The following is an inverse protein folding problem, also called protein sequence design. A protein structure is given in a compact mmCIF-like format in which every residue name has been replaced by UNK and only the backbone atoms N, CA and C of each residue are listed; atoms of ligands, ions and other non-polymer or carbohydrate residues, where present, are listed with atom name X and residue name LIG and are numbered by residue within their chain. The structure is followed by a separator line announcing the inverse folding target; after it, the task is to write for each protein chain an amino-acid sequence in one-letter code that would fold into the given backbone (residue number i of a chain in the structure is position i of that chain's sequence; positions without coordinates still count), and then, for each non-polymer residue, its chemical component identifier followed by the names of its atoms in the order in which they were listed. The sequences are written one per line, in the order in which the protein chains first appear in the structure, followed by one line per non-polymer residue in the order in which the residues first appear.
data_IF_925017081865
#
_entry.id   IF_925017081865
#
_cell.length_a   1.000
_cell.length_b   1.000
_cell.length_c   1.000
_cell.angle_alpha   90.00
_cell.angle_beta   90.00
_cell.angle_gamma   90.00
#
_symmetry.space_group_name_H-M   'P 1'
#
loop_
_entity.id
_entity.type
_entity.pdbx_description
1 polymer ?
#
# COMPACT_ATOMS: atom_id res chain seq x y z
N UNK A 1 -4.16 -19.34 -14.85
CA UNK A 1 -3.08 -19.00 -14.19
C UNK A 1 -3.09 -19.15 -12.82
N UNK A 2 -2.38 -19.89 -11.94
CA UNK A 2 -1.93 -19.97 -10.74
C UNK A 2 -2.20 -18.88 -9.84
N UNK A 3 -3.57 -18.63 -9.18
CA UNK A 3 -3.79 -17.61 -8.21
C UNK A 3 -3.40 -17.52 -6.86
N UNK A 4 -2.45 -18.95 -6.42
CA UNK A 4 -1.56 -18.55 -5.28
C UNK A 4 -0.38 -18.08 -5.67
N UNK A 5 0.44 -17.79 -6.24
CA UNK A 5 1.35 -17.09 -6.60
C UNK A 5 1.01 -15.41 -6.28
N UNK A 6 -0.02 -15.21 -7.21
CA UNK A 6 -0.84 -13.79 -7.18
C UNK A 6 -0.95 -13.21 -5.89
N UNK A 7 -2.06 -14.16 -5.29
CA UNK A 7 -2.42 -14.09 -3.73
C UNK A 7 -1.23 -13.90 -2.55
N UNK A 8 -0.24 -14.48 -3.33
CA UNK A 8 0.97 -14.39 -1.87
C UNK A 8 1.69 -13.45 -2.18
N UNK A 9 1.62 -12.93 -3.50
CA UNK A 9 2.26 -11.49 -4.06
C UNK A 9 1.42 -10.28 -3.46
N UNK A 10 0.29 -10.46 -3.82
CA UNK A 10 -0.87 -9.59 -2.68
C UNK A 10 -0.64 -9.63 -1.43
N UNK A 11 0.00 -10.59 -0.78
CA UNK A 11 0.24 -10.29 0.89
C UNK A 11 1.48 -9.80 1.19
N UNK A 12 2.39 -10.44 -0.18
CA UNK A 12 3.83 -9.88 0.05
C UNK A 12 3.96 -8.45 0.40
N UNK A 13 3.07 -8.17 -1.11
CA UNK A 13 3.07 -6.46 -0.88
C UNK A 13 2.25 -5.93 -0.01
N UNK A 14 1.55 -6.19 0.91
CA UNK A 14 0.82 -5.63 2.00
C UNK A 14 1.79 -5.67 3.37
N UNK A 15 2.58 -6.76 3.33
CA UNK A 15 3.41 -7.07 4.14
C UNK A 15 4.76 -5.66 3.93
N UNK A 16 4.93 -5.35 2.65
CA UNK A 16 5.77 -4.16 2.25
C UNK A 16 5.35 -2.44 2.88
N UNK A 17 4.14 -2.70 1.87
CA UNK A 17 3.29 -1.74 2.22
C UNK A 17 3.23 -1.02 3.82
N UNK A 18 3.31 -1.87 4.97
CA UNK A 18 3.15 -1.83 6.28
C UNK A 18 4.65 -1.48 6.74
N UNK A 19 5.28 -1.89 6.45
CA UNK A 19 6.99 -1.93 6.83
C UNK A 19 7.16 -0.48 6.41
N UNK A 20 6.87 -0.31 4.91
CA UNK A 20 6.86 1.30 4.22
C UNK A 20 6.60 2.66 5.05
N UNK A 21 5.39 2.14 5.24
CA UNK A 21 4.51 3.20 5.96
C UNK A 21 4.75 3.65 7.29
N UNK A 22 5.36 2.02 7.95
CA UNK A 22 5.97 3.11 9.04
C UNK A 22 6.98 3.72 9.05
N UNK A 23 8.65 3.38 8.21
CA UNK A 23 9.63 3.91 7.72
C UNK A 23 8.95 5.38 7.52
N UNK A 24 8.34 5.92 6.36
CA UNK A 24 8.11 7.28 5.98
C UNK A 24 7.69 7.92 7.02
N UNK A 25 6.04 7.65 7.84
CA UNK A 25 5.41 8.04 9.15
C UNK A 25 6.69 8.65 10.27
N UNK A 26 7.25 7.46 10.65
CA UNK A 26 8.32 7.58 11.26
C UNK A 26 9.35 8.87 11.47
N UNK A 27 9.74 8.65 10.16
CA UNK A 27 10.74 9.98 9.47
C UNK A 27 10.00 11.09 8.81
N UNK A 28 9.09 11.08 9.48
CA UNK A 28 8.59 12.33 8.85
C UNK A 28 8.60 12.63 6.96
N UNK A 29 9.11 11.56 6.26
CA UNK A 29 8.67 11.74 4.67
C UNK A 29 7.15 12.01 4.45
N UNK A 30 5.96 11.02 5.09
CA UNK A 30 4.71 11.29 4.75
C UNK A 30 4.01 11.38 6.33
N UNK A 31 2.56 10.89 6.17
CA UNK A 31 1.41 11.32 6.91
C UNK A 31 0.65 9.83 6.72
N UNK A 32 0.02 9.25 7.36
CA UNK A 32 -0.98 8.19 7.09
C UNK A 32 -2.31 8.44 6.51
N UNK A 33 -2.51 8.64 5.52
CA UNK A 33 -4.37 8.80 4.62
C UNK A 33 -5.38 7.78 5.81
N UNK A 34 -5.39 7.43 5.91
CA UNK A 34 -6.45 6.30 6.58
C UNK A 34 -6.13 6.73 8.22
N UNK A 35 -7.37 7.50 8.59
CA UNK A 35 -7.28 7.71 10.02
C UNK A 35 -7.20 6.56 10.87
N UNK A 36 -7.95 5.57 10.64
CA UNK A 36 -7.85 4.39 12.10
C UNK A 36 -6.24 3.66 11.93
N UNK A 37 -5.92 3.75 11.17
CA UNK A 37 -4.42 3.31 10.48
C UNK A 37 -3.42 4.19 11.32
N UNK A 38 -3.35 5.84 10.78
CA UNK A 38 -3.18 6.47 12.01
C UNK A 38 -3.11 6.47 13.37
N UNK A 39 -4.53 6.31 13.77
CA UNK A 39 -4.40 6.15 15.87
C UNK A 39 -3.74 5.09 15.94
N UNK A 40 -3.91 3.73 14.96
CA UNK A 40 -3.23 2.69 14.88
C UNK A 40 -1.26 2.37 15.63
N UNK A 41 -1.14 3.57 14.42
CA UNK A 41 0.46 4.02 14.61
C UNK A 41 0.54 5.08 15.62
N UNK A 42 -0.12 5.56 16.01
CA UNK A 42 -0.09 6.56 17.13
C UNK A 42 -0.02 5.51 18.53
N UNK A 43 -0.57 4.46 18.53
CA UNK A 43 -0.69 3.73 19.67
C UNK A 43 0.79 2.73 19.64
N UNK A 44 1.44 2.85 18.71
CA UNK A 44 2.47 2.21 18.42
C UNK A 44 2.56 1.18 16.89
N UNK A 45 4.15 0.94 16.81
CA UNK A 45 4.35 0.08 15.37
C UNK A 45 3.50 -1.15 15.30
N UNK A 46 3.91 -2.22 16.60
CA UNK A 46 3.46 -3.57 16.55
C UNK A 46 1.77 -3.28 16.44
N UNK A 47 0.91 -3.01 17.05
CA UNK A 47 -0.71 -1.96 17.06
C UNK A 47 -0.87 -2.19 15.14
N UNK A 48 -0.05 -1.38 14.77
CA UNK A 48 -0.86 -0.82 13.54
C UNK A 48 -0.05 -2.19 12.65
N UNK A 49 1.35 -3.11 12.88
CA UNK A 49 1.84 -3.93 11.70
C UNK A 49 0.88 -5.08 11.99
N UNK A 50 0.38 -5.75 13.41
CA UNK A 50 -0.64 -6.72 13.42
C UNK A 50 -1.57 -6.80 12.69
N UNK A 51 -2.63 -5.59 12.96
CA UNK A 51 -3.84 -4.83 12.23
C UNK A 51 -3.66 -5.33 10.80
N UNK A 52 -2.83 -4.64 9.88
CA UNK A 52 -2.17 -4.82 8.88
C UNK A 52 -2.31 -6.23 8.16
N UNK A 53 -1.32 -6.64 9.18
CA UNK A 53 -0.78 -8.56 8.85
C UNK A 53 -1.98 -9.45 8.80
N UNK A 54 -3.35 -8.65 9.80
CA UNK A 54 -4.26 -9.95 9.92
C UNK A 54 -5.05 -9.32 8.90
N UNK A 55 -5.42 -8.23 8.03
CA UNK A 55 -6.12 -7.56 7.20
C UNK A 55 -5.42 -8.67 6.56
N UNK A 56 -4.17 -8.06 5.67
CA UNK A 56 -3.51 -9.30 4.90
C UNK A 56 -3.77 -10.53 4.67
N UNK A 57 -3.58 -11.32 5.65
CA UNK A 57 -4.07 -12.61 5.50
C UNK A 57 -5.50 -13.03 5.54
N UNK A 58 -6.46 -12.36 6.50
CA UNK A 58 -7.81 -12.72 6.17
C UNK A 58 -7.96 -12.68 4.49
N UNK A 59 -7.69 -11.08 3.65
CA UNK A 59 -7.78 -11.31 2.70
C UNK A 59 -7.23 -12.20 1.21
N UNK A 60 -6.12 -12.72 1.25
CA UNK A 60 -5.54 -13.86 1.30
C UNK A 60 -6.35 -15.25 1.13
N UNK A 61 -6.93 -15.45 2.74
CA UNK A 61 -7.15 -16.44 2.59
C UNK A 61 -8.45 -16.64 1.91
N UNK A 62 -9.10 -15.73 1.81
CA UNK A 62 -10.63 -15.16 1.31
C UNK A 62 -10.70 -15.58 -0.09
N UNK A 63 -9.27 -15.00 -0.72
CA UNK A 63 -9.20 -15.09 -2.23
C UNK A 63 -8.53 -16.21 -2.50
N UNK A 64 -7.79 -16.88 -1.99
CA UNK A 64 -7.52 -18.39 -1.82
C UNK A 64 -8.47 -19.31 -1.98
N UNK A 65 -10.06 -19.34 -0.83
CA UNK A 65 -11.01 -20.16 -0.48
C UNK A 65 -11.68 -20.12 -1.85
N UNK A 66 -11.83 -19.03 -2.40
CA UNK A 66 -12.69 -18.82 -3.45
C UNK A 66 -12.52 -18.68 -4.67
N UNK A 67 -11.22 -18.89 -5.37
CA UNK A 67 -9.47 -19.20 -6.27
C UNK A 67 -10.79 -19.33 -7.41
N UNK A 68 -11.90 -20.03 -7.38
CA UNK A 68 -12.35 -20.34 -8.99
C UNK A 68 -13.76 -19.78 -9.11
N UNK A 69 -13.71 -18.28 -8.35
CA UNK A 69 -14.99 -18.03 -9.02
C UNK A 69 -14.18 -16.76 -9.59
N UNK A 70 -15.42 -16.28 -11.15
CA UNK A 70 -14.60 -15.29 -11.77
C UNK A 70 -14.11 -13.50 -10.74
N UNK A 71 -15.39 -13.57 -10.00
CA UNK A 71 -15.29 -12.21 -9.73
C UNK A 71 -13.81 -12.42 -8.48
N UNK A 72 -13.28 -13.63 -7.65
CA UNK A 72 -12.16 -13.58 -7.24
C UNK A 72 -10.97 -12.91 -8.07
N UNK A 73 -10.97 -13.75 -9.29
CA UNK A 73 -9.84 -13.53 -10.15
C UNK A 73 -9.52 -11.95 -10.79
N UNK A 74 -10.73 -11.27 -11.12
CA UNK A 74 -10.72 -9.96 -11.19
C UNK A 74 -10.43 -8.73 -10.10
N UNK A 75 -11.53 -9.88 -8.89
CA UNK A 75 -10.56 -8.87 -7.44
C UNK A 75 -9.35 -8.83 -7.23
N UNK A 76 -8.52 -10.13 -7.34
CA UNK A 76 -7.22 -10.10 -7.21
C UNK A 76 -6.26 -9.53 -8.30
N UNK A 77 -6.64 -9.03 -9.62
CA UNK A 77 -6.14 -8.47 -10.57
C UNK A 77 -6.55 -7.22 -10.00
N UNK A 78 -7.47 -6.47 -9.71
CA UNK A 78 -7.81 -5.24 -9.31
C UNK A 78 -6.82 -4.62 -8.37
N UNK A 79 -6.83 -5.85 -6.66
CA UNK A 79 -6.15 -5.11 -6.33
C UNK A 79 -4.60 -5.41 -6.33
N UNK A 80 -4.32 -6.42 -7.13
CA UNK A 80 -2.87 -6.27 -7.24
C UNK A 80 -2.21 -4.64 -7.72
N UNK A 81 -2.64 -4.01 -9.04
CA UNK A 81 -2.79 -3.37 -9.86
C UNK A 81 -2.80 -2.03 -8.64
N UNK A 82 -3.83 -1.93 -8.02
CA UNK A 82 -3.57 -0.69 -6.65
C UNK A 82 -2.36 -0.98 -6.01
N UNK A 83 -2.06 -2.06 -5.33
CA UNK A 83 -0.77 -2.37 -4.33
C UNK A 83 0.66 -1.69 -5.86
N UNK A 84 0.72 -1.84 -6.73
CA UNK A 84 1.58 -2.21 -7.71
C UNK A 84 1.41 -0.41 -7.88
N UNK A 85 0.57 -0.02 -8.21
CA UNK A 85 0.42 1.68 -8.22
C UNK A 85 1.12 2.48 -6.47
N UNK A 86 0.47 1.50 -5.70
CA UNK A 86 0.85 2.15 -4.18
C UNK A 86 2.44 1.90 -4.02
N UNK A 87 3.38 0.87 -4.55
CA UNK A 87 4.76 0.89 -4.51
C UNK A 87 5.37 1.71 -5.23
N UNK A 88 4.75 2.38 -6.75
CA UNK A 88 5.55 3.61 -6.98
C UNK A 88 5.14 4.58 -6.40
N UNK A 89 3.97 4.76 -5.36
CA UNK A 89 4.23 6.03 -4.95
C UNK A 89 5.43 6.15 -3.43
N UNK A 90 5.56 4.69 -2.78
CA UNK A 90 6.53 4.50 -2.24
C UNK A 90 7.93 5.08 -2.62
N UNK A 91 8.29 4.27 -3.77
CA UNK A 91 9.58 4.44 -4.67
C UNK A 91 9.61 6.04 -5.33
N UNK A 92 8.67 6.33 -4.93
CA UNK A 92 8.71 7.96 -6.08
C UNK A 92 9.16 8.94 -3.85
N UNK A 93 8.06 8.34 -3.05
CA UNK A 93 8.68 9.24 -1.81
C UNK A 93 10.03 8.54 -1.42
N UNK A 94 10.31 7.83 -1.63
CA UNK A 94 11.82 7.22 -0.95
C UNK A 94 12.94 8.22 -1.82
N UNK A 95 13.06 8.16 -3.19
CA UNK A 95 13.46 8.96 -4.15
C UNK A 95 13.82 10.54 -3.84
N UNK A 96 12.56 10.96 -2.92
CA UNK A 96 12.42 12.17 -2.58
C UNK A 96 13.04 12.32 -1.41
N UNK A 97 12.69 11.88 -0.47
CA UNK A 97 13.22 11.59 0.78
C UNK A 97 14.57 11.52 1.06
N UNK A 98 15.59 10.85 -0.11
CA UNK A 98 16.76 10.91 -0.43
C UNK A 98 17.66 11.85 -1.23
N UNK A 99 16.88 13.13 -1.87
CA UNK A 99 16.60 14.09 -2.11
C UNK A 99 17.31 14.35 -3.69
N UNK A 100 16.98 12.64 -4.83
CA UNK A 100 17.62 12.25 -5.38
C UNK A 100 16.38 12.68 -6.64
N UNK A 101 14.85 13.49 -6.05
CA UNK A 101 13.68 14.26 -6.77
C UNK A 101 13.53 15.31 -6.46
N UNK A 102 13.60 16.62 -7.24
CA UNK A 102 13.44 18.00 -6.71
C UNK A 102 12.36 18.15 -6.29
N UNK A 103 11.90 19.33 -5.80
CA UNK A 103 10.73 19.68 -4.98
C UNK A 103 9.87 20.25 -5.60
N UNK A 104 10.48 20.75 -7.44
CA UNK A 104 9.40 21.14 -8.36
C UNK A 104 8.71 19.87 -8.92
N UNK A 105 9.49 18.75 -9.27
CA UNK A 105 8.76 17.71 -9.57
C UNK A 105 7.46 17.22 -8.53
N UNK A 106 8.00 17.33 -7.04
CA UNK A 106 6.71 16.74 -6.25
C UNK A 106 5.40 17.80 -6.41
N UNK A 107 5.71 18.87 -6.73
CA UNK A 107 5.04 20.25 -6.71
C UNK A 107 4.06 19.87 -7.60
N UNK A 108 4.24 19.68 -8.96
CA UNK A 108 3.51 19.32 -9.98
C UNK A 108 2.85 18.11 -10.37
N UNK A 109 3.16 16.64 -9.61
CA UNK A 109 2.44 15.77 -9.36
C UNK A 109 1.29 16.37 -8.73
N UNK A 110 1.49 16.74 -7.60
CA UNK A 110 0.85 17.22 -6.52
C UNK A 110 -0.81 17.89 -6.98
N UNK A 111 -0.33 19.14 -8.00
CA UNK A 111 -0.91 19.86 -8.89
C UNK A 111 -2.51 18.84 -9.52
N UNK A 112 -1.14 18.07 -10.53
CA UNK A 112 -2.10 17.58 -11.28
C UNK A 112 -2.56 16.33 -10.69
N UNK A 113 -2.37 16.16 -9.65
CA UNK A 113 -3.52 15.03 -8.66
C UNK A 113 -4.80 15.36 -8.15
N UNK A 114 -4.48 16.18 -7.39
CA UNK A 114 -5.51 17.16 -6.99
C UNK A 114 -6.79 17.95 -8.20
N UNK A 115 -6.02 18.22 -9.61
CA UNK A 115 -6.64 18.52 -10.62
C UNK A 115 -7.59 17.55 -11.47
N UNK A 116 -7.06 16.25 -11.18
CA UNK A 116 -7.94 14.93 -11.88
C UNK A 116 -8.94 14.23 -10.95
N UNK A 117 -8.56 14.91 -9.33
CA UNK A 117 -9.81 14.36 -8.37
C UNK A 117 -10.96 15.58 -8.16
N UNK A 118 -10.68 17.06 -8.24
CA UNK A 118 -11.59 17.77 -8.57
C UNK A 118 -13.00 17.66 -9.39
#
# INVERSE_FOLDING_TARGET
MPLVYQTFLLFALNVLDAVLTIYWVRNGFATEGNQLMATLLDIGDLPFLAVKIAIGAVTAVVLWRWRNLRLAKYGLAVALAVYISLMGVHFFTGLSAFGYVSNNFVSDFTSWSRGLLA
#
